data_IF_333082728737
#
_entry.id   IF_333082728737
#
_cell.length_a   1.000
_cell.length_b   1.000
_cell.length_c   1.000
_cell.angle_alpha   90.00
_cell.angle_beta   90.00
_cell.angle_gamma   90.00
#
_symmetry.space_group_name_H-M   'P 1'
#
loop_
_entity.id
_entity.type
_entity.pdbx_description
1 polymer ?
#
# COMPACT_ATOMS: atom_id res chain seq x y z
N UNK A 1 -49.06 19.61 82.98
CA UNK A 1 -48.91 20.76 81.65
C UNK A 1 -47.81 20.88 81.09
N UNK A 2 -47.58 20.02 80.06
CA UNK A 2 -46.67 20.05 79.53
C UNK A 2 -46.78 19.29 77.91
N UNK A 3 -47.60 19.81 76.93
CA UNK A 3 -47.92 19.61 75.71
C UNK A 3 -46.69 19.14 74.99
N UNK A 4 -46.73 17.92 74.66
CA UNK A 4 -45.73 17.67 73.65
C UNK A 4 -46.40 18.66 71.88
N UNK A 5 -45.04 18.97 71.35
CA UNK A 5 -45.63 19.24 69.84
C UNK A 5 -46.04 18.44 68.93
N UNK A 6 -46.68 18.39 68.46
CA UNK A 6 -47.47 17.43 66.95
C UNK A 6 -46.16 18.10 66.07
N UNK A 7 -46.10 16.18 65.66
CA UNK A 7 -45.24 16.36 63.87
C UNK A 7 -46.10 17.10 63.14
N UNK A 8 -45.43 17.73 62.26
CA UNK A 8 -45.95 18.22 61.05
C UNK A 8 -45.77 17.04 60.13
N UNK A 9 -46.90 17.00 59.23
CA UNK A 9 -46.49 15.85 58.39
C UNK A 9 -45.44 16.11 57.38
N UNK A 10 -45.05 14.67 56.95
CA UNK A 10 -44.28 14.99 55.93
C UNK A 10 -44.23 15.48 54.80
N UNK A 11 -43.52 16.22 54.46
CA UNK A 11 -43.16 17.03 52.91
C UNK A 11 -43.27 15.90 52.04
N UNK A 12 -44.82 15.39 51.08
CA UNK A 12 -44.82 14.77 50.23
C UNK A 12 -43.85 15.76 48.81
N UNK A 13 -42.86 15.10 48.82
CA UNK A 13 -42.20 15.22 47.25
C UNK A 13 -42.89 14.89 46.48
N UNK A 14 -43.12 16.14 45.29
CA UNK A 14 -43.93 15.35 44.21
C UNK A 14 -43.52 14.37 43.39
N UNK A 15 -44.04 13.42 43.06
CA UNK A 15 -43.42 12.68 42.34
C UNK A 15 -43.01 12.99 40.99
N UNK A 16 -42.23 13.73 40.47
CA UNK A 16 -42.35 14.35 38.85
C UNK A 16 -41.62 15.21 38.22
N UNK A 17 -40.29 15.14 39.02
CA UNK A 17 -39.48 16.43 38.48
C UNK A 17 -38.26 15.47 38.28
N UNK A 18 -37.90 14.76 37.79
CA UNK A 18 -36.91 14.28 36.54
C UNK A 18 -37.38 13.74 34.98
N UNK A 19 -38.49 13.96 34.58
CA UNK A 19 -39.09 14.14 33.18
C UNK A 19 -38.50 15.59 32.87
N UNK A 20 -37.23 15.42 31.69
CA UNK A 20 -36.98 16.59 30.91
C UNK A 20 -38.46 16.72 30.44
N UNK A 21 -38.73 18.19 29.84
CA UNK A 21 -39.56 18.89 28.82
C UNK A 21 -39.88 17.66 28.02
N UNK A 22 -40.95 17.42 27.66
CA UNK A 22 -41.14 16.45 26.30
C UNK A 22 -40.45 17.18 25.22
N UNK A 23 -40.57 18.30 25.39
CA UNK A 23 -39.72 19.29 23.88
C UNK A 23 -38.44 18.75 24.36
N UNK A 24 -38.10 19.05 25.19
CA UNK A 24 -36.38 18.95 25.21
C UNK A 24 -36.00 17.44 25.01
N UNK A 25 -36.98 16.74 25.46
CA UNK A 25 -36.41 14.72 25.11
C UNK A 25 -36.54 15.24 23.56
N UNK A 26 -37.42 15.55 22.54
CA UNK A 26 -37.77 15.60 21.20
C UNK A 26 -36.76 16.21 20.51
N UNK A 27 -36.54 17.47 21.36
CA UNK A 27 -35.07 18.33 20.87
C UNK A 27 -33.84 17.92 20.59
N UNK A 28 -33.59 16.94 21.90
CA UNK A 28 -32.92 15.97 21.85
C UNK A 28 -32.38 14.91 21.00
N UNK A 29 -33.14 14.33 20.54
CA UNK A 29 -33.47 13.19 20.20
C UNK A 29 -33.22 13.78 18.50
N UNK A 30 -33.82 15.02 18.00
CA UNK A 30 -33.62 15.60 16.14
C UNK A 30 -31.76 15.91 16.55
N UNK A 31 -31.02 16.48 17.42
CA UNK A 31 -29.49 16.74 17.64
C UNK A 31 -29.06 15.68 17.95
N UNK A 32 -29.04 14.72 18.66
CA UNK A 32 -28.83 13.55 18.27
C UNK A 32 -28.43 12.60 16.93
N UNK A 33 -30.01 12.35 16.17
CA UNK A 33 -29.87 12.58 14.66
C UNK A 33 -29.00 13.30 13.83
N UNK A 34 -29.35 14.38 13.80
CA UNK A 34 -28.04 15.31 13.21
C UNK A 34 -26.75 15.00 12.93
N UNK A 35 -26.44 15.03 14.47
CA UNK A 35 -24.73 14.54 14.93
C UNK A 35 -24.76 13.41 14.09
N UNK A 36 -25.53 12.66 14.01
CA UNK A 36 -25.09 11.29 13.79
C UNK A 36 -25.18 11.30 12.17
N UNK A 37 -26.10 12.03 11.11
CA UNK A 37 -26.13 12.80 9.92
C UNK A 37 -24.73 12.53 9.68
N UNK A 38 -24.47 14.27 10.56
CA UNK A 38 -23.06 15.03 10.22
C UNK A 38 -21.86 14.35 10.60
N UNK A 39 -21.82 13.10 11.27
CA UNK A 39 -20.78 12.38 11.85
C UNK A 39 -20.54 11.36 10.44
N UNK A 40 -21.84 10.67 10.02
CA UNK A 40 -21.51 9.98 8.88
C UNK A 40 -21.32 10.67 7.67
N UNK A 41 -22.07 11.77 7.16
CA UNK A 41 -21.13 12.68 6.06
C UNK A 41 -19.92 12.69 6.21
N UNK A 42 -19.13 13.58 7.41
CA UNK A 42 -17.74 13.88 7.75
C UNK A 42 -17.04 12.69 7.39
N UNK A 43 -17.18 11.67 8.19
CA UNK A 43 -16.57 10.35 7.80
C UNK A 43 -16.38 9.70 6.09
N UNK A 44 -17.48 10.18 5.63
CA UNK A 44 -17.79 10.03 4.60
C UNK A 44 -16.56 10.32 3.53
N UNK A 45 -16.72 12.05 3.59
CA UNK A 45 -15.96 13.06 3.20
C UNK A 45 -14.56 13.15 3.45
N UNK A 46 -14.07 12.33 4.54
CA UNK A 46 -12.90 11.61 5.10
C UNK A 46 -12.65 10.69 4.36
N UNK A 47 -13.02 9.81 3.73
CA UNK A 47 -12.48 8.52 3.36
C UNK A 47 -12.63 9.02 1.72
N UNK A 48 -13.38 9.71 0.85
CA UNK A 48 -13.02 10.18 -0.22
C UNK A 48 -11.99 11.13 -0.40
N UNK A 49 -11.49 12.08 0.28
CA UNK A 49 -10.31 12.69 0.21
C UNK A 49 -9.35 11.83 0.58
N UNK A 50 -9.17 11.05 0.82
CA UNK A 50 -8.61 9.64 1.47
C UNK A 50 -8.20 8.76 0.30
N UNK A 51 -9.41 8.50 -0.63
CA UNK A 51 -9.31 8.09 -1.70
C UNK A 51 -8.43 8.97 -3.01
N UNK A 52 -8.67 10.09 -3.16
CA UNK A 52 -8.79 10.79 -4.14
C UNK A 52 -7.01 10.86 -4.19
N UNK A 53 -6.64 11.48 -2.65
CA UNK A 53 -5.40 11.53 -2.23
C UNK A 53 -4.48 10.24 -2.93
N UNK A 54 -4.54 8.80 -3.06
CA UNK A 54 -3.63 7.65 -2.87
C UNK A 54 -4.40 8.10 -4.45
N UNK A 55 -5.41 7.53 -5.49
CA UNK A 55 -5.67 7.60 -6.97
C UNK A 55 -4.25 8.71 -7.50
N UNK A 56 -4.25 10.00 -6.71
CA UNK A 56 -3.49 11.17 -7.13
C UNK A 56 -1.45 10.55 -7.53
N UNK A 57 -1.68 9.75 -6.41
CA UNK A 57 -0.08 9.51 -6.16
C UNK A 57 -0.18 8.31 -6.98
N UNK A 58 -1.01 7.33 -7.18
CA UNK A 58 -0.97 6.08 -8.16
C UNK A 58 -0.76 6.56 -9.52
N UNK A 59 -1.55 7.71 -9.80
CA UNK A 59 -1.50 8.39 -11.11
C UNK A 59 -0.02 9.08 -11.28
N UNK A 60 0.33 9.44 -10.62
CA UNK A 60 1.83 9.86 -10.60
C UNK A 60 3.13 9.43 -10.76
N UNK A 61 2.70 7.65 -9.76
CA UNK A 61 3.38 6.85 -10.35
C UNK A 61 3.38 6.26 -12.03
N UNK A 62 2.03 6.07 -12.54
CA UNK A 62 2.13 5.66 -13.56
C UNK A 62 2.35 6.71 -14.75
N UNK A 63 2.67 7.94 -14.28
CA UNK A 63 3.22 8.48 -15.43
C UNK A 63 4.31 8.19 -14.88
N UNK A 64 5.79 8.26 -14.05
CA UNK A 64 7.12 7.85 -14.05
C UNK A 64 7.15 6.76 -14.47
N UNK A 65 6.07 5.74 -15.08
CA UNK A 65 6.45 3.92 -14.99
C UNK A 65 6.18 4.40 -16.91
N UNK A 66 5.12 5.28 -17.24
CA UNK A 66 5.20 5.71 -18.81
C UNK A 66 6.20 6.47 -19.50
N UNK A 67 6.67 6.80 -18.41
CA UNK A 67 7.84 7.63 -18.73
C UNK A 67 9.20 6.61 -18.98
N UNK A 68 9.33 5.49 -18.54
CA UNK A 68 10.07 4.21 -18.61
C UNK A 68 9.57 3.12 -19.99
N UNK A 69 8.90 3.68 -20.66
CA UNK A 69 8.52 2.48 -21.79
C UNK A 69 7.36 1.79 -21.12
N UNK A 70 6.91 1.51 -19.82
CA UNK A 70 6.20 0.82 -19.66
C UNK A 70 4.60 0.91 -19.85
N UNK A 71 3.39 -0.06 -19.62
CA UNK A 71 2.15 0.14 -20.33
C UNK A 71 1.25 0.36 -19.23
N UNK A 72 1.62 0.83 -18.04
CA UNK A 72 1.05 1.02 -16.66
C UNK A 72 0.03 -0.22 -15.84
N UNK A 73 -0.25 -1.34 -16.40
CA UNK A 73 -0.30 -2.46 -16.25
C UNK A 73 0.41 -3.54 -15.11
N UNK A 74 1.83 -3.23 -15.03
CA UNK A 74 2.77 -3.71 -14.65
C UNK A 74 2.86 -3.42 -12.79
N UNK A 75 2.51 -1.94 -13.03
CA UNK A 75 2.34 -0.69 -11.59
C UNK A 75 1.13 -2.00 -11.09
N UNK A 76 0.07 -2.46 -11.38
CA UNK A 76 -1.20 -2.78 -11.29
C UNK A 76 -1.16 -4.17 -10.21
N UNK A 77 -0.53 -5.48 -11.81
CA UNK A 77 0.03 -6.33 -10.85
C UNK A 77 1.05 -6.71 -10.19
N UNK A 78 1.89 -5.81 -9.73
CA UNK A 78 2.63 -5.45 -8.86
C UNK A 78 1.80 -5.48 -7.22
N UNK A 79 0.88 -4.37 -7.40
CA UNK A 79 0.55 -4.33 -6.35
C UNK A 79 -0.83 -5.69 -5.88
N UNK A 80 -1.24 -6.47 -6.81
CA UNK A 80 -2.17 -7.57 -6.22
C UNK A 80 -0.92 -9.08 -5.95
N UNK A 81 -0.48 -9.22 -6.35
CA UNK A 81 1.06 -10.23 -7.04
C UNK A 81 1.58 -10.27 -5.24
N UNK A 82 2.04 -8.73 -4.75
CA UNK A 82 2.69 -8.37 -3.53
C UNK A 82 1.48 -8.68 -2.39
N UNK A 83 0.22 -8.35 -2.69
CA UNK A 83 -1.01 -8.83 -1.63
C UNK A 83 -0.84 -10.24 -1.64
N UNK A 84 -1.12 -10.54 -2.73
CA UNK A 84 -1.04 -12.45 -2.75
C UNK A 84 -0.10 -13.02 -2.03
N UNK A 85 1.57 -12.58 -2.13
CA UNK A 85 2.66 -13.42 -1.61
C UNK A 85 2.45 -13.05 -0.36
N UNK A 86 2.32 -11.60 0.26
CA UNK A 86 2.20 -11.04 1.64
C UNK A 86 1.05 -12.11 2.57
N UNK A 87 -0.16 -12.31 1.78
CA UNK A 87 -1.11 -13.43 2.44
C UNK A 87 -0.67 -15.00 2.35
N UNK A 88 0.13 -15.22 1.13
CA UNK A 88 0.48 -16.58 1.41
C UNK A 88 1.85 -16.79 2.13
N UNK A 89 2.44 -15.65 2.23
CA UNK A 89 3.27 -15.49 4.15
C UNK A 89 3.00 -15.54 5.39
N UNK A 90 1.66 -15.44 5.50
CA UNK A 90 0.61 -15.36 6.96
C UNK A 90 0.92 -14.34 7.26
N UNK A 91 0.57 -13.06 6.69
CA UNK A 91 0.59 -11.50 6.64
C UNK A 91 -1.28 -11.70 6.97
N UNK A 92 -1.20 -10.47 8.21
CA UNK A 92 -2.47 -9.88 8.06
C UNK A 92 -3.12 -9.60 6.72
N UNK A 93 -4.98 -9.58 6.45
CA UNK A 93 -5.31 -9.34 5.43
C UNK A 93 -4.79 -7.22 5.35
N UNK A 94 -5.06 -6.67 6.51
CA UNK A 94 -4.52 -5.31 6.31
C UNK A 94 -3.31 -5.23 6.09
N UNK A 95 -2.24 -5.60 6.50
CA UNK A 95 -0.62 -5.58 6.02
C UNK A 95 -0.83 -5.73 4.25
N UNK A 96 -1.42 -7.17 4.37
CA UNK A 96 -1.78 -7.36 2.51
C UNK A 96 -1.95 -6.05 1.53
N UNK A 97 -2.92 -5.92 1.88
CA UNK A 97 -4.12 -4.64 1.63
C UNK A 97 -3.38 -3.80 1.69
N UNK A 98 -2.15 -2.71 2.61
CA UNK A 98 -1.92 -1.78 2.49
C UNK A 98 -0.28 -1.72 1.23
N UNK A 99 -0.16 -2.88 1.44
CA UNK A 99 1.12 -3.36 0.49
C UNK A 99 0.79 -3.48 -0.77
N UNK A 100 -0.52 -3.82 -1.34
CA UNK A 100 -1.07 -3.57 -2.57
C UNK A 100 -0.94 -2.35 -2.96
N UNK A 101 -1.33 -1.47 -2.04
CA UNK A 101 -1.90 0.07 -2.34
C UNK A 101 0.11 0.75 -2.51
N UNK A 102 0.69 0.40 -1.75
CA UNK A 102 2.14 1.06 -1.30
C UNK A 102 2.98 0.35 -2.41
N UNK A 103 3.11 -0.31 -2.67
CA UNK A 103 4.73 -1.77 -3.66
C UNK A 103 3.87 -0.72 -5.48
N UNK A 104 2.78 -0.66 -5.95
CA UNK A 104 2.99 0.12 -6.85
C UNK A 104 3.47 1.43 -6.93
N UNK A 105 4.29 2.02 -5.77
CA UNK A 105 4.55 3.16 -6.06
C UNK A 105 6.02 3.42 -6.31
N UNK A 106 6.68 2.04 -5.80
CA UNK A 106 8.43 1.51 -5.96
C UNK A 106 8.92 2.47 -6.73
N UNK A 107 9.10 2.70 -7.94
CA UNK A 107 9.19 3.07 -8.65
C UNK A 107 9.06 4.65 -8.93
N UNK A 108 8.54 5.32 -8.14
CA UNK A 108 8.16 6.76 -8.30
C UNK A 108 9.02 7.84 -8.74
N UNK A 109 10.44 7.46 -7.54
CA UNK A 109 11.42 8.63 -8.14
C UNK A 109 12.44 8.61 -9.94
N UNK A 110 11.47 7.65 -10.44
CA UNK A 110 12.27 7.74 -12.29
C UNK A 110 11.83 9.08 -12.54
N UNK A 111 10.51 9.48 -12.13
CA UNK A 111 10.52 10.96 -12.69
C UNK A 111 11.29 11.85 -12.68
N UNK A 112 12.65 12.04 -11.33
CA UNK A 112 13.63 12.96 -11.83
C UNK A 112 14.90 12.43 -11.82
N UNK A 113 14.78 10.97 -12.90
CA UNK A 113 15.98 10.50 -13.23
C UNK A 113 15.91 11.39 -15.21
N UNK A 114 17.25 11.69 -15.49
CA UNK A 114 17.33 11.82 -16.83
C UNK A 114 17.10 11.42 -17.95
N UNK A 115 16.48 11.47 -19.10
CA UNK A 115 15.77 10.92 -20.18
C UNK A 115 17.20 10.47 -20.55
N UNK A 116 18.65 10.64 -21.02
CA UNK A 116 19.35 10.47 -21.20
C UNK A 116 19.75 9.24 -20.63
N UNK A 117 19.71 8.98 -19.23
CA UNK A 117 19.87 7.54 -18.55
C UNK A 117 19.12 6.88 -18.72
N UNK A 118 17.76 7.01 -18.42
CA UNK A 118 16.25 6.66 -18.53
C UNK A 118 16.06 5.72 -19.80
N UNK A 119 15.90 6.47 -20.37
CA UNK A 119 15.97 6.26 -21.97
C UNK A 119 17.09 5.44 -22.77
N UNK A 120 18.64 5.20 -22.05
CA UNK A 120 19.70 4.61 -23.26
C UNK A 120 19.40 3.64 -23.01
N UNK A 121 19.96 3.23 -24.64
CA UNK A 121 19.68 2.12 -25.44
C UNK A 121 21.34 1.16 -25.15
N UNK A 122 21.33 -0.02 -24.40
CA UNK A 122 22.17 -0.89 -23.91
C UNK A 122 22.99 -0.46 -22.51
N UNK A 123 24.36 -0.86 -22.40
CA UNK A 123 24.65 -0.77 -20.92
C UNK A 123 24.62 0.56 -20.12
N UNK A 124 24.34 0.99 -19.28
CA UNK A 124 24.71 2.05 -18.60
C UNK A 124 26.05 1.84 -17.95
N UNK A 125 26.93 2.79 -18.08
CA UNK A 125 28.21 3.04 -17.64
C UNK A 125 27.89 3.40 -15.87
N UNK A 126 29.45 3.04 -15.17
CA UNK A 126 28.92 3.34 -13.75
C UNK A 126 28.31 4.81 -13.33
N UNK A 127 29.11 5.99 -13.89
CA UNK A 127 28.48 7.11 -13.47
C UNK A 127 26.82 7.00 -13.50
N UNK A 128 26.42 6.56 -14.77
CA UNK A 128 24.40 6.62 -15.21
C UNK A 128 24.15 5.78 -14.11
N UNK A 129 24.97 4.29 -14.39
CA UNK A 129 24.30 3.68 -12.87
C UNK A 129 23.77 3.82 -12.03
N UNK A 130 24.88 5.11 -11.13
CA UNK A 130 24.53 5.41 -9.71
C UNK A 130 23.48 6.80 -10.12
N UNK A 131 23.16 7.52 -11.27
CA UNK A 131 22.03 8.55 -11.30
C UNK A 131 20.88 7.23 -11.38
N UNK A 132 21.17 6.31 -11.94
CA UNK A 132 19.74 5.12 -12.08
C UNK A 132 20.01 5.04 -10.80
N UNK A 133 20.41 4.73 -9.99
CA UNK A 133 20.44 3.76 -8.38
C UNK A 133 19.18 5.28 -8.19
N UNK A 134 19.79 6.51 -7.94
CA UNK A 134 18.99 7.55 -6.75
C UNK A 134 17.50 7.45 -7.21
N UNK A 135 16.97 6.80 -8.30
CA UNK A 135 15.73 7.01 -8.25
C UNK A 135 14.72 6.05 -6.93
N UNK A 136 15.42 5.15 -6.09
CA UNK A 136 14.87 4.44 -5.19
C UNK A 136 14.98 5.51 -3.51
N UNK A 137 16.00 6.65 -3.75
CA UNK A 137 15.91 7.39 -2.75
C UNK A 137 15.02 8.49 -2.99
N UNK A 138 14.87 8.97 -4.17
CA UNK A 138 14.23 9.96 -4.28
C UNK A 138 12.98 10.06 -4.30
N UNK A 139 12.14 8.54 -4.63
CA UNK A 139 10.82 7.57 -4.27
C UNK A 139 10.97 8.29 -2.87
N UNK A 140 11.51 7.57 -2.20
CA UNK A 140 11.12 7.54 -0.69
C UNK A 140 11.34 8.97 -0.12
N UNK A 141 11.82 10.28 -0.49
CA UNK A 141 11.97 11.96 -0.37
C UNK A 141 10.11 11.90 -0.32
N UNK A 142 9.97 11.54 -1.81
CA UNK A 142 8.98 12.10 -2.38
C UNK A 142 7.79 11.36 -1.31
N UNK A 143 7.93 10.35 -1.21
CA UNK A 143 6.61 9.48 -0.40
C UNK A 143 6.72 9.74 1.35
N UNK A 144 7.95 9.82 1.64
CA UNK A 144 8.48 10.08 2.68
C UNK A 144 7.78 11.39 3.71
N UNK A 145 7.57 12.42 2.97
CA UNK A 145 7.19 13.57 4.32
C UNK A 145 5.53 13.37 4.51
N UNK A 146 4.86 12.15 3.85
CA UNK A 146 3.45 12.35 4.66
C UNK A 146 3.23 11.28 6.10
N UNK A 147 2.46 11.46 6.89
CA UNK A 147 2.36 10.67 8.11
C UNK A 147 1.21 9.99 7.82
N UNK A 148 0.30 9.57 6.74
CA UNK A 148 -0.53 8.57 6.14
C UNK A 148 0.28 7.10 6.16
N UNK A 149 0.02 6.42 6.27
CA UNK A 149 0.87 4.68 6.97
C UNK A 149 0.68 4.12 5.49
N UNK A 150 -0.48 4.46 4.70
CA UNK A 150 0.32 3.72 3.23
C UNK A 150 1.44 4.37 3.10
N UNK A 151 1.30 5.68 2.56
CA UNK A 151 2.98 6.58 1.71
C UNK A 151 3.96 6.32 2.67
N UNK A 152 3.87 6.16 4.10
CA UNK A 152 5.03 5.21 5.14
C UNK A 152 5.60 3.87 4.67
N UNK A 153 4.68 3.04 4.25
CA UNK A 153 5.11 1.49 3.59
C UNK A 153 5.27 1.93 2.14
N UNK A 154 4.97 2.64 1.29
CA UNK A 154 5.49 2.96 0.06
C UNK A 154 6.76 4.03 0.34
N UNK A 155 7.28 4.25 0.93
CA UNK A 155 8.48 5.06 0.93
C UNK A 155 9.53 3.97 0.99
N UNK A 156 9.14 3.35 2.13
CA UNK A 156 9.85 2.18 2.65
C UNK A 156 10.07 1.09 1.78
N UNK A 157 8.90 0.58 0.74
CA UNK A 157 9.33 0.03 -0.39
C UNK A 157 9.97 0.57 -1.30
N UNK A 158 9.84 2.24 -1.80
CA UNK A 158 10.82 2.43 -2.74
C UNK A 158 12.08 2.70 -2.32
N UNK A 159 12.55 2.64 -1.08
CA UNK A 159 13.66 3.03 -0.58
C UNK A 159 14.63 1.37 -0.40
N UNK A 160 14.11 0.51 -0.56
CA UNK A 160 14.38 -0.91 -0.29
C UNK A 160 14.54 -2.01 -1.04
N UNK A 161 13.46 -1.81 -2.78
CA UNK A 161 13.14 -2.94 -2.96
C UNK A 161 14.21 -2.83 -3.90
N UNK A 162 15.26 -2.39 -4.42
CA UNK A 162 16.59 -2.76 -4.65
C UNK A 162 17.89 -3.20 -3.72
N UNK A 163 17.90 -3.51 -2.38
CA UNK A 163 18.58 -3.95 -1.64
C UNK A 163 18.55 -5.55 -1.94
N UNK A 164 19.90 -5.99 -1.68
CA UNK A 164 19.19 -7.52 -1.78
C UNK A 164 19.94 -8.68 -0.55
N UNK A 165 19.06 -9.42 -0.26
CA UNK A 165 19.40 -10.02 0.68
C UNK A 165 20.70 -10.29 1.10
N UNK A 166 21.56 -10.08 0.25
CA UNK A 166 23.27 -10.76 0.34
C UNK A 166 24.06 -9.23 0.93
N UNK A 167 23.97 -8.23 0.98
CA UNK A 167 23.64 -7.29 1.31
C UNK A 167 24.91 -5.93 0.30
N UNK A 168 24.53 -6.73 -0.70
CA UNK A 168 25.19 -6.14 -2.24
C UNK A 168 24.06 -5.25 -3.33
N UNK A 169 23.16 -4.66 -2.89
CA UNK A 169 22.55 -3.87 -3.13
C UNK A 169 22.27 -2.62 -3.05
N UNK A 170 21.52 -1.61 -3.19
CA UNK A 170 21.49 -0.60 -3.18
C UNK A 170 20.26 0.37 -2.91
N UNK A 171 19.85 1.66 -2.19
CA UNK A 171 21.12 2.42 -1.78
C UNK A 171 21.98 2.36 -0.64
N UNK A 172 21.32 1.91 0.50
CA UNK A 172 22.15 1.99 1.77
C UNK A 172 22.96 0.56 1.86
N UNK A 173 22.59 -0.81 1.20
CA UNK A 173 23.16 -2.23 1.22
C UNK A 173 23.20 -3.27 2.40
N UNK A 174 21.72 -2.44 2.97
CA UNK A 174 21.14 -3.33 3.83
C UNK A 174 20.81 -4.96 3.49
N UNK A 175 20.88 -5.73 4.34
CA UNK A 175 21.35 -7.17 3.87
C UNK A 175 20.37 -8.13 4.70
N UNK A 176 19.78 -9.17 4.85
CA UNK A 176 18.95 -10.34 5.46
C UNK A 176 17.90 -9.02 6.31
N UNK A 177 17.53 -9.62 7.47
CA UNK A 177 16.11 -9.26 7.58
C UNK A 177 16.28 -7.80 8.28
N UNK A 178 17.49 -7.36 7.70
CA UNK A 178 17.47 -5.45 8.24
C UNK A 178 17.02 -4.91 6.69
N UNK A 179 16.77 -5.47 5.48
CA UNK A 179 15.88 -5.07 4.48
C UNK A 179 14.09 -5.46 5.32
N UNK A 180 13.31 -4.17 5.41
CA UNK A 180 12.07 -4.20 5.77
C UNK A 180 11.60 -5.32 5.05
N UNK A 181 10.27 -5.91 5.18
CA UNK A 181 9.58 -7.06 4.87
C UNK A 181 8.86 -6.24 3.42
N UNK A 182 8.40 -5.61 3.58
CA UNK A 182 7.74 -4.83 2.25
C UNK A 182 8.73 -4.40 1.40
N UNK A 183 9.76 -4.54 1.43
CA UNK A 183 10.77 -3.93 0.51
C UNK A 183 11.49 -5.07 -0.11
N UNK A 184 11.26 -6.72 0.42
CA UNK A 184 11.80 -8.23 0.35
C UNK A 184 10.75 -8.82 -0.57
N UNK A 185 9.76 -8.36 -0.13
CA UNK A 185 8.18 -8.95 -0.98
C UNK A 185 8.36 -8.12 -2.15
N UNK A 186 8.35 -6.71 -2.39
CA UNK A 186 8.30 -6.20 -3.55
C UNK A 186 9.20 -6.78 -4.87
N UNK A 187 10.86 -6.65 -3.82
CA UNK A 187 11.77 -7.48 -5.17
C UNK A 187 11.57 -8.40 -5.55
N UNK A 188 10.74 -9.59 -4.87
CA UNK A 188 10.54 -10.86 -5.54
C UNK A 188 9.55 -10.58 -6.57
N UNK A 189 8.47 -9.80 -6.11
CA UNK A 189 7.24 -9.27 -7.19
C UNK A 189 7.87 -8.80 -8.64
N UNK A 190 8.19 -7.83 -8.40
CA UNK A 190 9.15 -7.06 -9.17
C UNK A 190 9.69 -7.38 -10.34
N UNK A 191 10.30 -8.40 -9.89
CA UNK A 191 11.23 -8.97 -10.27
C UNK A 191 10.76 -10.36 -11.31
N UNK A 192 9.72 -11.19 -10.87
CA UNK A 192 8.97 -11.73 -11.77
C UNK A 192 8.32 -11.45 -12.42
N UNK A 193 7.87 -10.20 -11.99
CA UNK A 193 6.90 -9.53 -13.68
C UNK A 193 7.58 -8.73 -14.63
N UNK A 194 8.17 -8.42 -14.38
CA UNK A 194 9.89 -7.45 -14.95
C UNK A 194 9.64 -8.53 -15.94
N UNK A 195 10.39 -10.06 -15.93
CA UNK A 195 10.68 -10.98 -16.84
C UNK A 195 9.38 -11.73 -17.55
N UNK A 196 8.45 -11.65 -16.66
CA UNK A 196 7.27 -12.20 -17.62
C UNK A 196 6.69 -11.55 -18.47
N UNK A 197 7.10 -10.35 -18.64
CA UNK A 197 6.43 -9.13 -19.24
C UNK A 197 7.25 -8.78 -20.61
N UNK A 198 6.57 -8.37 -21.83
CA UNK A 198 8.16 -8.00 -23.10
C UNK A 198 7.95 -6.85 -22.86
N UNK A 199 9.21 -6.82 -22.95
CA UNK A 199 9.94 -5.13 -23.01
C UNK A 199 10.41 -5.03 -24.60
N UNK A 200 10.89 -3.80 -24.62
CA UNK A 200 10.80 -3.22 -25.84
C UNK A 200 11.97 -3.78 -26.45
N UNK A 201 12.94 -4.28 -25.66
CA UNK A 201 14.23 -4.78 -26.11
C UNK A 201 14.45 -6.40 -25.81
N UNK A 202 13.16 -6.71 -25.27
CA UNK A 202 13.23 -8.46 -24.79
C UNK A 202 11.87 -8.97 -24.73
N UNK A 203 11.84 -10.03 -25.67
CA UNK A 203 10.43 -10.82 -25.37
C UNK A 203 10.25 -10.96 -23.51
N UNK A 204 8.90 -11.46 -23.31
CA UNK A 204 8.49 -12.02 -22.19
C UNK A 204 9.52 -13.61 -22.19
N UNK A 205 9.87 -13.51 -20.63
CA UNK A 205 10.21 -15.03 -20.80
C UNK A 205 9.17 -16.08 -20.51
N UNK A 206 9.11 -17.31 -20.32
CA UNK A 206 8.27 -18.35 -20.10
C UNK A 206 8.24 -18.39 -19.14
N UNK A 207 6.76 -18.33 -17.84
CA UNK A 207 6.89 -18.96 -16.66
C UNK A 207 8.07 -19.83 -15.99
N UNK A 208 7.89 -20.71 -16.44
CA UNK A 208 8.76 -22.31 -15.88
C UNK A 208 9.94 -21.61 -15.73
N UNK A 209 10.89 -20.74 -16.96
CA UNK A 209 12.31 -20.16 -16.48
C UNK A 209 12.55 -18.91 -15.65
N UNK A 210 11.19 -18.25 -15.92
CA UNK A 210 10.96 -16.88 -14.73
C UNK A 210 11.23 -17.39 -13.36
N UNK A 211 10.65 -18.55 -12.64
CA UNK A 211 10.77 -19.31 -11.84
C UNK A 211 12.02 -19.89 -11.77
N UNK A 212 12.76 -20.46 -12.41
CA UNK A 212 13.99 -21.17 -12.55
C UNK A 212 15.24 -19.94 -12.30
N UNK A 213 15.18 -18.95 -12.64
CA UNK A 213 15.78 -17.51 -12.61
C UNK A 213 15.59 -16.73 -10.97
N UNK A 214 14.55 -17.25 -10.70
CA UNK A 214 13.95 -16.43 -9.41
C UNK A 214 14.82 -17.53 -8.27
N UNK A 215 14.43 -18.85 -8.59
CA UNK A 215 15.09 -19.77 -7.56
C UNK A 215 16.69 -19.81 -7.15
N UNK A 216 17.04 -19.42 -8.57
CA UNK A 216 18.57 -19.21 -8.64
C UNK A 216 19.19 -17.89 -7.79
N UNK A 217 18.54 -16.76 -7.53
CA UNK A 217 18.48 -15.82 -6.72
C UNK A 217 18.50 -15.55 -5.55
N UNK A 218 17.44 -17.20 -4.55
CA UNK A 218 17.60 -17.75 -3.47
C UNK A 218 18.74 -17.38 -2.63
N UNK A 219 18.34 -16.56 -1.66
CA UNK A 219 19.57 -16.68 -0.53
C UNK A 219 20.74 -14.99 -0.98
N UNK A 220 20.70 -15.16 -2.48
CA UNK A 220 21.07 -13.77 -3.04
C UNK A 220 20.63 -12.14 -2.92
N UNK A 221 19.82 -12.37 -3.67
CA UNK A 221 19.11 -10.98 -4.08
C UNK A 221 18.11 -11.25 -3.37
N UNK A 222 17.16 -12.44 -3.12
CA UNK A 222 15.91 -12.62 -2.67
C UNK A 222 16.25 -13.47 -1.38
N UNK A 223 15.24 -12.78 -0.50
CA UNK A 223 14.68 -13.92 0.89
C UNK A 223 14.75 -15.14 0.44
N UNK A 224 14.94 -16.18 1.20
CA UNK A 224 15.17 -17.62 1.41
C UNK A 224 13.69 -17.84 1.55
N UNK A 225 12.65 -17.44 1.95
CA UNK A 225 11.73 -18.13 2.77
C UNK A 225 10.67 -17.22 2.06
N UNK A 226 10.51 -16.07 1.39
CA UNK A 226 9.83 -15.53 0.48
C UNK A 226 10.26 -16.22 -1.20
N UNK A 227 11.23 -16.78 -1.61
CA UNK A 227 11.20 -17.32 -2.78
C UNK A 227 10.73 -18.81 -2.19
N UNK A 228 10.38 -19.34 -1.76
CA UNK A 228 9.61 -20.46 -1.21
C UNK A 228 8.68 -20.61 -1.43
N UNK A 229 8.34 -19.52 -0.43
CA UNK A 229 6.94 -19.20 -0.66
C UNK A 229 5.98 -19.15 -2.06
N UNK A 230 6.62 -17.98 -2.43
CA UNK A 230 6.40 -17.62 -3.99
C UNK A 230 6.46 -19.04 -4.73
N UNK A 231 7.06 -19.75 -4.71
CA UNK A 231 7.48 -21.06 -5.60
C UNK A 231 6.83 -21.95 -5.09
N UNK A 232 5.92 -22.01 -4.20
CA UNK A 232 5.08 -22.63 -3.51
C UNK A 232 3.51 -22.56 -3.86
N UNK A 233 3.40 -21.21 -4.49
CA UNK A 233 2.12 -20.46 -4.54
C UNK A 233 2.39 -19.96 -6.30
N UNK A 234 3.09 -20.38 -6.91
CA UNK A 234 3.57 -20.14 -8.23
C UNK A 234 2.03 -19.85 -8.98
N UNK A 235 1.72 -21.14 -9.50
CA UNK A 235 1.11 -21.53 -10.01
C UNK A 235 -0.27 -20.65 -10.42
N UNK A 236 -0.80 -20.34 -8.77
CA UNK A 236 -1.61 -19.40 -7.91
C UNK A 236 -1.64 -17.76 -8.79
N UNK A 237 -0.05 -17.15 -8.36
CA UNK A 237 0.16 -16.15 -8.95
C UNK A 237 0.73 -15.82 -10.03
N UNK A 238 0.92 -16.63 -11.04
CA UNK A 238 0.73 -16.60 -12.15
C UNK A 238 -0.58 -16.58 -12.64
N UNK A 239 -1.78 -17.16 -12.28
CA UNK A 239 -2.54 -17.05 -12.92
C UNK A 239 -3.66 -15.80 -12.76
N UNK A 240 -3.08 -15.30 -10.99
CA UNK A 240 -3.46 -13.78 -11.02
C UNK A 240 -3.11 -12.98 -11.93
N UNK A 241 -1.72 -13.21 -12.25
CA UNK A 241 -0.94 -12.13 -13.53
C UNK A 241 -1.96 -12.20 -14.60
N UNK A 242 -1.62 -13.32 -14.90
CA UNK A 242 -2.84 -13.70 -16.26
C UNK A 242 -3.87 -12.80 -16.08
N UNK A 243 -4.74 -12.88 -15.26
CA UNK A 243 -6.49 -12.42 -14.86
C UNK A 243 -5.96 -10.92 -15.07
N UNK A 244 -4.63 -10.28 -14.36
CA UNK A 244 -4.92 -9.05 -14.54
C UNK A 244 -4.53 -7.93 -15.89
N UNK A 245 -3.39 -9.11 -16.49
CA UNK A 245 -3.55 -8.76 -17.20
C UNK A 245 -3.98 -8.84 -18.69
N UNK A 246 -5.45 -9.75 -18.75
CA UNK A 246 -6.60 -9.32 -19.46
C UNK A 246 -7.40 -8.32 -18.82
N UNK A 247 -7.81 -8.01 -17.88
CA UNK A 247 -8.39 -7.40 -17.41
C UNK A 247 -7.82 -5.82 -17.51
N UNK A 248 -6.67 -5.88 -17.70
CA UNK A 248 -6.92 -4.48 -17.56
C UNK A 248 -6.84 -3.31 -16.13
N UNK A 249 -7.26 -3.84 -15.28
CA UNK A 249 -7.88 -2.90 -14.25
C UNK A 249 -7.01 -1.28 -14.34
N UNK A 250 -8.11 -0.41 -13.81
CA UNK A 250 -7.57 0.94 -13.68
C UNK A 250 -6.86 1.08 -12.25
N UNK A 251 -5.92 2.05 -12.05
CA UNK A 251 -4.94 2.14 -10.39
C UNK A 251 -6.17 2.24 -9.82
N UNK A 252 -7.82 2.78 -9.91
CA UNK A 252 -8.57 2.88 -9.32
C UNK A 252 -9.01 1.47 -8.51
N UNK A 253 -8.88 0.32 -8.94
CA UNK A 253 -8.91 -1.06 -8.28
C UNK A 253 -7.81 -1.49 -7.35
N UNK A 254 -7.17 -0.88 -7.10
CA UNK A 254 -5.80 -1.06 -5.79
C UNK A 254 -6.38 -0.28 -4.48
N UNK A 255 -7.21 0.92 -4.81
CA UNK A 255 -7.76 1.70 -3.89
C UNK A 255 -8.92 0.67 -3.00
N UNK A 256 -9.86 0.61 -3.89
CA UNK A 256 -11.20 -0.34 -4.04
C UNK A 256 -11.34 -1.48 -3.48
N UNK A 257 -10.74 -2.70 -4.44
CA UNK A 257 -10.96 -4.32 -4.25
C UNK A 257 -11.53 -4.20 -2.43
N UNK A 258 -12.72 -4.78 -2.32
CA UNK A 258 -13.90 -5.40 -1.44
C UNK A 258 -12.89 -6.60 -0.48
#
# INVERSE_FOLDING_TARGET
>A
MTSLPLLEPASQVPPDTRCFDEAAAAQMERFVRDFGRMYRERNEALREVTRAHHAALLHLSAAADLKDDDTGVHIVRIGYLAEALALALGQTVGYARMLRKAAPMHDIGKIGTPDSVLKKRGKLIPEERQTMNCHAAMGAEILGRSNIPVFRMAAEVALTHHERYDGQGYPAGLSGEAIPLSGRITAVVDFFDALTMDRVYRPAFAVPVALEMLAAERGRAFDPMIVDTFLAHAEAIDALRCKITQECPSFDALIDAP
#
